data_IF_882540303315
#
_entry.id   IF_882540303315
#
_cell.length_a   1.000
_cell.length_b   1.000
_cell.length_c   1.000
_cell.angle_alpha   90.00
_cell.angle_beta   90.00
_cell.angle_gamma   90.00
#
_symmetry.space_group_name_H-M   'P 1'
#
loop_
_entity.id
_entity.type
_entity.pdbx_description
1 polymer ?
#
# COMPACT_ATOMS: atom_id res chain seq x y z
N UNK A 1 -31.66 -13.04 39.15
CA UNK A 1 -30.96 -12.98 40.16
C UNK A 1 -29.45 -13.51 38.80
N UNK A 2 -29.16 -12.53 38.36
CA UNK A 2 -27.73 -12.66 37.35
C UNK A 2 -27.21 -11.32 36.72
N UNK A 3 -27.83 -10.33 36.82
CA UNK A 3 -27.17 -9.03 36.75
C UNK A 3 -26.49 -8.74 38.19
N UNK A 4 -26.80 -8.72 38.99
CA UNK A 4 -26.46 -8.56 40.79
C UNK A 4 -25.42 -8.83 41.17
N UNK A 5 -25.42 -10.49 40.92
CA UNK A 5 -23.97 -11.18 41.37
C UNK A 5 -22.84 -10.46 40.74
N UNK A 6 -23.11 -9.66 39.40
CA UNK A 6 -21.51 -9.55 39.20
C UNK A 6 -21.66 -7.75 39.15
N UNK A 7 -23.04 -7.47 39.53
CA UNK A 7 -22.68 -5.77 40.14
C UNK A 7 -22.06 -6.04 41.66
N UNK A 8 -22.14 -6.91 42.67
CA UNK A 8 -21.14 -6.98 43.98
C UNK A 8 -20.05 -8.00 44.01
N UNK A 9 -19.29 -8.87 43.04
CA UNK A 9 -18.55 -9.50 43.02
C UNK A 9 -16.93 -8.69 42.38
N UNK A 10 -17.34 -7.41 42.40
CA UNK A 10 -16.35 -6.93 40.80
C UNK A 10 -15.37 -5.76 41.23
N UNK A 11 -16.13 -5.02 42.41
CA UNK A 11 -15.62 -3.92 43.50
C UNK A 11 -15.52 -2.58 42.63
N UNK A 12 -15.39 -2.57 41.25
CA UNK A 12 -15.33 -1.48 40.47
C UNK A 12 -16.68 -0.88 40.38
N UNK A 13 -16.45 0.69 40.71
CA UNK A 13 -17.99 1.00 39.75
C UNK A 13 -17.98 1.05 38.00
N UNK A 14 -19.26 0.47 37.93
CA UNK A 14 -19.78 0.31 36.40
C UNK A 14 -19.03 1.57 35.17
N UNK A 15 -19.06 2.76 35.87
CA UNK A 15 -18.54 3.65 34.59
C UNK A 15 -17.25 2.94 34.17
N UNK A 16 -16.26 2.74 35.31
CA UNK A 16 -14.80 2.28 34.79
C UNK A 16 -15.06 1.15 33.84
N UNK A 17 -15.95 0.10 33.98
CA UNK A 17 -15.63 -1.03 33.43
C UNK A 17 -16.24 -0.40 32.13
N UNK A 18 -17.18 0.17 31.55
CA UNK A 18 -17.99 0.73 30.57
C UNK A 18 -16.97 1.33 29.25
N UNK A 19 -15.91 2.40 30.24
CA UNK A 19 -15.01 2.99 29.29
C UNK A 19 -13.65 2.02 29.07
N UNK A 20 -13.48 0.96 29.92
CA UNK A 20 -12.35 -0.09 29.55
C UNK A 20 -13.25 -0.95 28.94
N UNK A 21 -13.90 -1.12 28.33
CA UNK A 21 -14.49 -1.92 27.31
C UNK A 21 -14.74 -1.44 25.78
N UNK A 22 -15.18 0.32 26.09
CA UNK A 22 -14.71 1.20 24.69
C UNK A 22 -13.82 1.76 24.50
N UNK A 23 -12.65 1.41 25.28
CA UNK A 23 -11.11 1.42 25.27
C UNK A 23 -10.61 0.62 24.16
N UNK A 24 -11.05 -0.75 25.17
CA UNK A 24 -10.74 -1.67 24.13
C UNK A 24 -11.67 -1.92 22.75
N UNK A 25 -12.37 -1.61 22.24
CA UNK A 25 -13.09 -1.50 20.95
C UNK A 25 -12.22 -0.35 20.06
N UNK A 26 -11.33 0.30 20.53
CA UNK A 26 -10.49 1.43 20.13
C UNK A 26 -9.01 0.82 19.63
N UNK A 27 -8.57 -0.56 19.65
CA UNK A 27 -7.32 -1.06 19.88
C UNK A 27 -8.05 -2.21 18.70
N UNK A 28 -7.15 -1.97 17.54
CA UNK A 28 -7.13 -3.57 16.80
C UNK A 28 -6.64 -4.54 17.49
N UNK A 29 -7.61 -5.65 17.41
CA UNK A 29 -7.37 -7.19 18.56
C UNK A 29 -7.09 -7.88 17.29
N UNK A 30 -6.44 -9.37 17.51
CA UNK A 30 -6.48 -10.61 16.65
C UNK A 30 -7.18 -10.59 15.50
N UNK A 31 -8.58 -10.77 15.79
CA UNK A 31 -9.30 -10.57 14.37
C UNK A 31 -10.12 -9.49 14.13
N UNK A 32 -9.55 -8.26 13.88
CA UNK A 32 -9.73 -7.43 13.13
C UNK A 32 -8.82 -7.09 11.50
N UNK A 33 -9.73 -6.89 10.86
CA UNK A 33 -9.47 -7.60 9.72
C UNK A 33 -7.99 -6.16 9.36
N UNK A 34 -6.98 -6.71 9.24
CA UNK A 34 -6.41 -6.11 8.67
C UNK A 34 -6.25 -6.23 6.99
N UNK A 35 -6.88 -5.52 6.43
CA UNK A 35 -6.54 -5.00 4.71
C UNK A 35 -5.47 -4.74 4.62
N UNK A 36 -4.01 -5.54 4.74
CA UNK A 36 -2.85 -6.00 3.99
C UNK A 36 -3.48 -5.04 2.50
N UNK A 37 -2.18 -4.16 2.56
CA UNK A 37 -1.90 -2.96 1.56
C UNK A 37 -1.99 -3.32 0.35
N UNK A 38 -2.80 -3.21 -0.80
CA UNK A 38 -2.93 -4.18 -1.80
C UNK A 38 -2.01 -3.98 -2.56
N UNK A 39 -0.71 -4.84 -2.72
CA UNK A 39 0.32 -4.48 -3.19
C UNK A 39 0.24 -4.35 -4.87
N UNK A 40 0.43 -3.00 -5.05
CA UNK A 40 -0.05 -2.48 -6.48
C UNK A 40 1.31 -2.92 -7.48
N UNK A 41 1.64 -3.92 -7.77
CA UNK A 41 2.68 -4.68 -8.68
C UNK A 41 2.11 -4.35 -10.19
N UNK A 42 3.23 -3.83 -11.03
CA UNK A 42 2.72 -3.54 -12.41
C UNK A 42 4.10 -4.12 -13.43
N UNK A 43 3.74 -4.80 -14.37
CA UNK A 43 4.99 -4.84 -15.39
C UNK A 43 5.11 -3.53 -15.78
N UNK A 44 6.71 -2.87 -16.14
CA UNK A 44 7.34 -2.24 -16.65
C UNK A 44 8.28 -2.96 -17.68
N UNK A 45 8.11 -2.01 -19.09
CA UNK A 45 8.87 -1.97 -20.44
C UNK A 45 9.85 -1.69 -20.16
N UNK A 46 11.58 -1.99 -20.30
CA UNK A 46 12.81 -0.76 -19.82
C UNK A 46 13.12 -0.56 -21.21
N UNK A 47 13.61 1.14 -21.34
CA UNK A 47 14.20 1.11 -22.42
C UNK A 47 15.47 0.74 -22.12
N UNK A 48 15.99 0.00 -23.64
CA UNK A 48 17.46 -0.28 -23.58
C UNK A 48 18.67 0.36 -23.22
N UNK A 49 19.83 -0.20 -22.56
CA UNK A 49 20.97 0.93 -21.95
C UNK A 49 20.57 1.03 -20.39
N UNK A 50 19.69 1.06 -19.68
CA UNK A 50 19.41 0.99 -18.60
C UNK A 50 19.70 0.50 -17.73
N UNK A 51 20.29 0.05 -16.85
CA UNK A 51 20.54 -0.94 -15.51
C UNK A 51 19.88 -0.41 -14.36
N UNK A 52 18.89 -1.55 -13.95
CA UNK A 52 18.41 -1.68 -13.00
C UNK A 52 18.66 -2.87 -11.75
N UNK A 53 18.54 -2.50 -10.84
CA UNK A 53 18.84 -3.12 -9.50
C UNK A 53 17.57 -3.33 -8.58
N UNK A 54 17.09 -4.71 -8.10
CA UNK A 54 15.96 -5.13 -7.20
C UNK A 54 16.34 -4.00 -6.04
N UNK A 55 15.15 -3.26 -5.69
CA UNK A 55 14.92 -2.49 -4.46
C UNK A 55 15.32 -0.75 -5.12
N UNK A 56 15.44 -0.54 -6.48
CA UNK A 56 15.72 0.63 -6.92
C UNK A 56 14.39 1.36 -6.59
N UNK A 57 14.58 2.42 -6.36
CA UNK A 57 13.20 3.48 -6.28
C UNK A 57 13.65 4.43 -7.65
N UNK A 58 12.17 4.23 -8.33
CA UNK A 58 11.72 4.98 -9.40
C UNK A 58 10.73 6.17 -8.93
N UNK A 59 10.98 6.87 -9.99
CA UNK A 59 9.35 8.15 -10.16
C UNK A 59 8.72 7.52 -11.47
N UNK A 60 7.41 6.99 -10.92
CA UNK A 60 6.31 6.51 -11.58
C UNK A 60 5.44 8.43 -11.90
N UNK A 61 5.66 8.77 -13.36
CA UNK A 61 4.79 9.13 -13.99
C UNK A 61 3.68 9.20 -14.77
N UNK A 62 2.09 9.08 -13.98
CA UNK A 62 0.75 8.88 -15.24
C UNK A 62 0.32 9.71 -15.95
N UNK A 63 0.44 9.39 -17.15
CA UNK A 63 -0.86 9.67 -18.07
C UNK A 63 -1.77 9.26 -18.26
N UNK A 64 -2.68 9.59 -18.70
CA UNK A 64 -4.03 9.35 -19.14
C UNK A 64 -4.23 7.29 -19.42
N UNK A 65 -3.33 6.84 -20.04
CA UNK A 65 -3.76 5.24 -20.30
C UNK A 65 -2.06 4.82 -20.16
N UNK A 66 -0.95 5.60 -19.89
CA UNK A 66 0.04 4.87 -19.70
C UNK A 66 1.06 5.84 -18.62
N UNK A 67 2.06 5.13 -18.08
CA UNK A 67 2.82 5.53 -16.77
C UNK A 67 4.56 5.58 -17.71
N UNK A 68 5.20 6.46 -17.48
CA UNK A 68 6.10 6.72 -17.78
C UNK A 68 7.20 6.43 -16.13
N UNK A 69 8.60 5.83 -16.15
CA UNK A 69 9.13 5.30 -15.50
C UNK A 69 10.42 6.36 -15.32
N UNK A 70 11.10 6.70 -14.37
CA UNK A 70 12.03 8.26 -14.16
C UNK A 70 12.68 7.27 -13.00
N UNK A 71 14.33 7.82 -13.55
CA UNK A 71 15.27 7.57 -12.24
C UNK A 71 15.77 8.66 -12.08
N UNK A 72 15.39 9.93 -11.68
CA UNK A 72 15.71 11.63 -11.48
C UNK A 72 14.92 11.83 -12.49
N UNK A 73 16.22 12.06 -13.36
CA UNK A 73 15.80 13.14 -14.47
C UNK A 73 15.83 12.07 -15.60
N UNK A 74 16.48 11.31 -15.55
CA UNK A 74 16.29 10.37 -17.10
C UNK A 74 15.24 9.38 -17.23
N UNK A 75 14.27 9.22 -18.02
CA UNK A 75 13.79 8.34 -18.53
C UNK A 75 14.49 6.61 -18.44
N UNK A 76 13.37 6.05 -18.07
CA UNK A 76 13.95 4.52 -17.83
C UNK A 76 12.96 3.57 -18.45
N UNK A 77 11.84 3.42 -18.73
CA UNK A 77 10.93 2.50 -19.42
C UNK A 77 9.40 3.57 -19.03
N UNK A 78 8.95 2.42 -19.61
CA UNK A 78 7.45 2.81 -19.50
C UNK A 78 6.30 1.56 -19.37
N UNK A 79 5.28 1.81 -18.78
CA UNK A 79 4.09 0.75 -18.07
C UNK A 79 3.30 1.02 -18.97
N UNK A 80 2.98 0.15 -19.79
CA UNK A 80 2.09 0.16 -21.16
C UNK A 80 0.68 -0.32 -20.63
N UNK A 81 -0.09 -0.54 -19.68
CA UNK A 81 -0.58 -0.95 -19.09
C UNK A 81 -0.87 -0.66 -17.65
N UNK A 82 -1.44 0.62 -17.51
CA UNK A 82 -1.71 0.54 -15.58
C UNK A 82 -3.15 0.28 -15.71
N UNK A 83 -3.43 -0.76 -14.39
CA UNK A 83 -4.98 -0.29 -14.35
C UNK A 83 -5.98 0.51 -13.84
N UNK A 84 -7.04 1.17 -14.06
CA UNK A 84 -7.76 2.29 -13.62
C UNK A 84 -7.22 2.70 -12.20
N UNK A 85 -7.81 1.84 -11.58
CA UNK A 85 -7.80 1.74 -9.73
C UNK A 85 -6.62 2.41 -10.07
N UNK A 86 -5.28 2.06 -10.32
CA UNK A 86 -3.95 3.12 -9.83
C UNK A 86 -3.79 4.38 -10.84
N UNK A 87 -4.21 4.48 -12.03
CA UNK A 87 -4.67 5.65 -12.71
C UNK A 87 -5.13 6.78 -11.74
N UNK A 88 -6.43 6.42 -11.39
CA UNK A 88 -7.14 7.14 -10.27
C UNK A 88 -6.03 7.39 -8.89
N UNK A 89 -5.50 6.50 -8.20
CA UNK A 89 -4.86 6.64 -6.97
C UNK A 89 -3.85 7.68 -7.33
N UNK A 90 -2.78 7.31 -7.91
CA UNK A 90 -1.95 8.50 -8.69
C UNK A 90 -2.01 9.94 -8.78
N UNK A 91 -3.35 9.67 -10.17
CA UNK A 91 -3.96 11.10 -10.31
C UNK A 91 -4.51 11.59 -9.05
N UNK A 92 -4.98 11.44 -8.24
CA UNK A 92 -5.27 11.70 -6.85
C UNK A 92 -4.27 12.55 -6.18
N UNK A 93 -3.17 11.77 -6.30
CA UNK A 93 -2.09 12.26 -5.35
C UNK A 93 -0.74 13.23 -6.05
N UNK A 94 -1.55 13.77 -6.89
CA UNK A 94 -0.82 14.92 -8.20
C UNK A 94 -0.01 14.33 -9.56
N UNK A 95 -0.41 13.44 -10.04
CA UNK A 95 0.00 12.68 -11.06
C UNK A 95 1.15 11.84 -11.45
N UNK A 96 2.09 11.42 -9.82
CA UNK A 96 3.26 11.08 -9.51
C UNK A 96 3.49 9.70 -8.23
N UNK A 97 3.96 8.83 -8.54
CA UNK A 97 4.02 8.04 -7.39
C UNK A 97 5.83 7.43 -7.23
N UNK A 98 5.73 6.84 -6.54
CA UNK A 98 7.23 6.45 -6.20
C UNK A 98 6.79 4.52 -6.16
N UNK A 99 7.62 4.34 -7.36
CA UNK A 99 7.66 2.81 -7.38
C UNK A 99 9.56 2.33 -6.79
N UNK A 100 9.33 0.87 -6.45
CA UNK A 100 10.16 0.33 -5.97
C UNK A 100 10.35 -0.76 -7.16
N UNK A 101 11.47 -1.31 -7.54
CA UNK A 101 11.75 -2.66 -8.25
C UNK A 101 11.83 -3.82 -7.51
N UNK A 102 10.73 -4.54 -7.46
CA UNK A 102 10.51 -6.15 -6.97
C UNK A 102 11.39 -7.29 -7.63
N UNK A 103 11.45 -7.24 -9.07
CA UNK A 103 12.16 -8.10 -9.68
C UNK A 103 12.27 -7.61 -10.97
N UNK A 104 13.43 -8.27 -11.74
CA UNK A 104 13.95 -7.81 -12.95
C UNK A 104 13.97 -9.00 -14.16
N UNK A 105 13.54 -9.24 -15.04
CA UNK A 105 13.10 -10.44 -15.78
C UNK A 105 15.02 -10.95 -16.22
N UNK A 106 15.12 -11.45 -16.79
CA UNK A 106 15.91 -12.72 -16.79
C UNK A 106 16.65 -11.92 -18.59
N UNK A 107 16.18 -11.20 -18.97
CA UNK A 107 16.62 -10.91 -20.23
C UNK A 107 17.06 -9.06 -20.11
N UNK A 108 16.62 -8.28 -18.75
CA UNK A 108 16.66 -7.04 -18.60
C UNK A 108 15.98 -6.06 -19.08
N UNK A 109 14.69 -6.16 -20.28
CA UNK A 109 13.72 -6.00 -21.06
C UNK A 109 12.68 -5.15 -20.09
N UNK A 110 12.30 -6.19 -19.03
CA UNK A 110 10.81 -6.29 -18.30
C UNK A 110 11.39 -5.75 -16.61
N UNK A 111 10.74 -5.32 -15.77
CA UNK A 111 10.77 -5.34 -14.21
C UNK A 111 9.10 -5.22 -13.87
N UNK A 112 9.13 -5.49 -12.74
CA UNK A 112 8.01 -5.67 -11.83
C UNK A 112 8.84 -4.66 -10.88
N UNK A 113 7.23 -4.02 -10.87
CA UNK A 113 7.35 -1.81 -10.02
C UNK A 113 6.22 -2.49 -8.96
N UNK A 114 6.83 -1.93 -7.24
CA UNK A 114 5.63 -1.76 -6.32
C UNK A 114 5.43 -0.60 -6.48
N UNK A 115 4.21 -0.17 -6.42
CA UNK A 115 3.85 1.17 -6.68
C UNK A 115 3.31 1.27 -5.00
N UNK A 116 3.65 2.41 -4.51
CA UNK A 116 3.60 3.64 -2.93
C UNK A 116 2.83 4.57 -2.84
#
# INVERSE_FOLDING_TARGET
MGVDFIREQSGKPWRKRWNKSLDRLKLPGLFDVEFASQQRTVNADIDGGSSLQIGDQLVVQCNDRSAIICRGHHRVGEIPSIPADMIHAISSCGGVALGVVERISMFGNNAELSIR
#
